data_IF_914401006914
#
_entry.id   IF_914401006914
#
_cell.length_a   1.000
_cell.length_b   1.000
_cell.length_c   1.000
_cell.angle_alpha   90.00
_cell.angle_beta   90.00
_cell.angle_gamma   90.00
#
_symmetry.space_group_name_H-M   'P 1'
#
loop_
_entity.id
_entity.type
_entity.pdbx_description
1 polymer ?
#
# COMPACT_ATOMS: atom_id res chain seq x y z
N UNK A 1 -1.32 21.10 42.54
CA UNK A 1 -1.43 21.13 41.54
C UNK A 1 -0.87 19.46 41.01
N UNK A 2 -1.41 19.16 40.04
CA UNK A 2 -1.04 17.99 39.41
C UNK A 2 -2.14 17.33 37.82
N UNK A 3 -1.34 17.48 36.94
CA UNK A 3 -2.15 17.91 35.89
C UNK A 3 -2.29 16.60 35.16
N UNK A 4 -3.79 15.99 35.30
CA UNK A 4 -4.34 15.14 33.76
C UNK A 4 -3.78 15.34 32.41
N UNK A 5 -2.76 14.27 32.61
CA UNK A 5 -2.03 14.25 31.06
C UNK A 5 -3.71 12.97 30.26
N UNK A 6 -4.08 14.21 29.63
CA UNK A 6 -4.75 13.32 28.48
C UNK A 6 -3.98 12.36 27.50
N UNK A 7 -4.13 11.00 27.80
CA UNK A 7 -4.22 9.78 27.01
C UNK A 7 -5.01 10.50 25.45
N UNK A 8 -3.71 10.97 24.48
CA UNK A 8 -4.85 11.20 22.94
C UNK A 8 -3.52 10.47 21.89
N UNK A 9 -3.58 9.30 21.89
CA UNK A 9 -3.03 8.15 20.90
C UNK A 9 -3.77 6.63 21.56
N UNK A 10 -4.85 6.21 20.24
CA UNK A 10 -4.40 6.34 18.96
C UNK A 10 -5.95 6.94 18.70
N UNK A 11 -6.14 7.87 17.55
CA UNK A 11 -7.53 7.16 16.90
C UNK A 11 -8.05 6.22 16.22
N UNK A 12 -8.89 5.74 16.74
CA UNK A 12 -9.25 4.63 15.75
C UNK A 12 -9.59 5.66 14.25
N UNK A 13 -8.45 4.95 13.31
CA UNK A 13 -8.00 4.95 11.80
C UNK A 13 -9.88 5.04 11.58
N UNK A 14 -10.56 6.08 11.24
CA UNK A 14 -11.68 6.32 10.79
C UNK A 14 -11.34 6.02 9.27
N UNK A 15 -12.21 4.92 8.71
CA UNK A 15 -12.02 4.29 7.65
C UNK A 15 -13.14 5.11 6.78
N UNK A 16 -12.86 6.53 6.65
CA UNK A 16 -13.57 8.04 6.11
C UNK A 16 -13.16 7.99 4.70
N UNK A 17 -14.34 7.72 4.22
CA UNK A 17 -14.47 7.45 2.61
C UNK A 17 -12.95 6.85 2.04
N UNK A 18 -13.29 5.53 1.59
CA UNK A 18 -12.70 4.93 0.27
C UNK A 18 -12.45 5.69 -0.69
N UNK A 19 -11.25 6.98 -0.79
CA UNK A 19 -11.20 7.83 -1.97
C UNK A 19 -10.81 6.90 -2.85
N UNK A 20 -11.04 6.73 -4.43
CA UNK A 20 -11.13 6.20 -5.43
C UNK A 20 -10.06 7.08 -6.53
N UNK A 21 -9.83 8.17 -6.27
CA UNK A 21 -9.03 9.25 -6.75
C UNK A 21 -7.34 8.54 -6.98
N UNK A 22 -6.82 8.23 -5.54
CA UNK A 22 -5.31 8.10 -5.39
C UNK A 22 -5.42 6.31 -6.42
N UNK A 23 -6.33 5.85 -6.30
CA UNK A 23 -6.52 4.54 -6.62
C UNK A 23 -6.46 4.33 -8.32
N UNK A 24 -7.18 5.46 -8.85
CA UNK A 24 -6.71 5.82 -10.75
C UNK A 24 -5.96 6.41 -10.75
N UNK A 25 -4.99 7.09 -9.73
CA UNK A 25 -3.27 7.19 -9.95
C UNK A 25 -2.28 5.72 -9.77
N UNK A 26 -2.86 5.18 -9.68
CA UNK A 26 -2.11 3.90 -9.66
C UNK A 26 -1.05 3.84 -10.48
N UNK A 27 0.06 3.90 -10.01
CA UNK A 27 1.29 3.54 -11.03
C UNK A 27 2.03 2.01 -10.04
N UNK A 28 2.42 1.22 -11.51
CA UNK A 28 3.54 0.06 -11.04
C UNK A 28 4.45 -0.12 -10.40
N UNK A 29 5.18 -0.26 -9.43
CA UNK A 29 6.33 -0.26 -8.51
C UNK A 29 7.47 -0.59 -9.94
N UNK A 30 8.86 -0.02 -10.11
CA UNK A 30 9.52 -0.58 -10.88
C UNK A 30 10.30 -1.23 -9.69
N UNK A 31 11.09 -2.77 -10.90
CA UNK A 31 11.84 -3.52 -9.70
C UNK A 31 13.14 -2.90 -8.81
N UNK A 32 13.60 -2.08 -9.85
CA UNK A 32 14.94 -0.85 -9.09
C UNK A 32 14.56 -0.15 -8.08
N UNK A 33 13.50 0.09 -7.95
CA UNK A 33 12.46 0.88 -6.65
C UNK A 33 12.09 0.09 -5.85
N UNK A 34 11.43 -1.04 -5.57
CA UNK A 34 11.44 -2.21 -5.02
C UNK A 34 12.85 -2.86 -4.11
N UNK A 35 14.01 -2.73 -5.05
CA UNK A 35 14.68 -3.56 -4.50
C UNK A 35 15.24 -2.48 -4.07
N UNK A 36 15.66 -1.13 -4.61
CA UNK A 36 15.75 0.09 -2.78
C UNK A 36 15.59 -0.04 -1.51
N UNK A 37 13.90 -0.13 -1.64
CA UNK A 37 13.41 -0.31 -0.63
C UNK A 37 13.88 -1.37 -0.22
N UNK A 38 13.36 -2.91 -0.19
CA UNK A 38 13.95 -3.62 0.49
C UNK A 38 15.15 -3.89 0.79
N UNK A 39 16.28 -3.46 0.30
CA UNK A 39 17.79 -3.16 0.83
C UNK A 39 17.69 -2.69 2.38
N UNK A 40 17.10 -1.06 1.96
CA UNK A 40 16.86 -0.03 3.15
C UNK A 40 16.05 -1.03 4.21
N UNK A 41 15.58 -2.32 4.22
CA UNK A 41 15.14 -2.93 4.96
C UNK A 41 16.05 -4.29 5.49
N UNK A 42 16.82 -4.14 4.90
CA UNK A 42 17.93 -5.23 5.07
C UNK A 42 17.05 -6.83 4.31
N UNK A 43 16.30 -6.85 3.50
CA UNK A 43 15.53 -8.01 3.01
C UNK A 43 16.38 -8.15 1.90
N UNK A 44 17.02 -9.30 1.18
CA UNK A 44 18.06 -9.63 0.43
C UNK A 44 16.86 -10.68 -0.34
N UNK A 45 16.95 -10.13 -1.73
CA UNK A 45 15.78 -10.83 -2.91
C UNK A 45 16.64 -10.91 -3.75
N UNK A 46 17.09 -11.64 -4.96
CA UNK A 46 17.26 -11.98 -6.25
C UNK A 46 16.42 -10.85 -7.05
N UNK A 47 16.72 -10.18 -8.27
CA UNK A 47 16.19 -9.54 -8.97
C UNK A 47 14.57 -10.13 -9.74
N UNK A 48 15.18 -11.67 -9.64
CA UNK A 48 13.78 -12.53 -10.12
C UNK A 48 12.73 -12.70 -9.09
N UNK A 49 13.30 -13.06 -7.61
CA UNK A 49 11.95 -12.88 -6.15
C UNK A 49 11.46 -11.22 -6.52
N UNK A 50 12.13 -10.51 -6.88
CA UNK A 50 11.20 -8.98 -6.45
C UNK A 50 10.47 -9.03 -8.19
N UNK A 51 10.71 -9.35 -9.15
CA UNK A 51 9.93 -9.04 -10.00
C UNK A 51 9.02 -9.91 -9.70
N UNK A 52 8.76 -11.21 -9.16
CA UNK A 52 7.87 -12.50 -9.73
C UNK A 52 6.76 -11.91 -8.45
N UNK A 53 7.71 -11.06 -7.08
CA UNK A 53 6.39 -10.56 -5.99
C UNK A 53 5.87 -9.40 -6.83
N UNK A 54 6.58 -8.46 -7.34
CA UNK A 54 5.56 -7.34 -7.93
C UNK A 54 4.20 -7.99 -8.89
N UNK A 55 5.27 -8.79 -10.09
CA UNK A 55 3.73 -9.00 -10.20
C UNK A 55 2.55 -9.46 -9.78
N UNK A 56 2.92 -10.36 -8.73
CA UNK A 56 2.01 -10.95 -7.61
C UNK A 56 0.65 -9.66 -7.46
N UNK A 57 1.73 -8.88 -6.63
CA UNK A 57 0.97 -7.75 -6.31
C UNK A 57 0.40 -6.74 -7.38
N UNK A 58 1.00 -6.35 -8.26
CA UNK A 58 0.01 -5.49 -9.44
C UNK A 58 -0.84 -6.51 -9.57
N UNK A 59 -0.94 -7.82 -10.21
CA UNK A 59 -2.11 -8.49 -10.90
C UNK A 59 -2.94 -7.85 -9.46
N UNK A 60 -3.01 -8.78 -7.97
CA UNK A 60 -3.96 -8.38 -7.22
C UNK A 60 -4.71 -6.76 -6.89
N UNK A 61 -4.20 -5.83 -7.16
CA UNK A 61 -4.60 -4.31 -7.27
C UNK A 61 -5.23 -4.50 -8.82
N UNK A 62 -4.58 -4.45 -9.58
CA UNK A 62 -5.35 -4.71 -10.73
C UNK A 62 -7.05 -5.54 -10.58
N UNK A 63 -7.03 -6.39 -10.44
CA UNK A 63 -8.20 -7.39 -9.60
C UNK A 63 -8.82 -6.44 -8.93
N UNK A 64 -8.24 -5.62 -7.74
CA UNK A 64 -9.48 -5.58 -7.04
C UNK A 64 -9.90 -4.12 -7.43
N UNK A 65 -9.06 -3.52 -8.59
CA UNK A 65 -9.55 -2.10 -8.55
C UNK A 65 -10.59 -2.73 -10.09
N UNK A 66 -10.42 -3.39 -10.62
CA UNK A 66 -11.64 -3.85 -11.85
C UNK A 66 -12.86 -4.21 -11.07
N UNK A 67 -12.70 -4.99 -9.85
CA UNK A 67 -13.76 -5.35 -8.98
C UNK A 67 -14.27 -4.25 -8.33
N UNK A 68 -13.97 -2.91 -8.07
CA UNK A 68 -14.59 -2.04 -7.41
C UNK A 68 -14.93 -1.16 -8.51
N UNK A 69 -14.33 -0.42 -9.56
CA UNK A 69 -14.84 -0.13 -10.69
C UNK A 69 -16.51 -0.85 -10.88
N UNK A 70 -16.04 -2.20 -11.62
CA UNK A 70 -17.01 -2.94 -12.11
C UNK A 70 -18.67 -3.14 -11.05
N UNK A 71 -18.21 -2.65 -9.62
CA UNK A 71 -19.04 -3.00 -8.51
C UNK A 71 -19.87 -1.74 -7.80
N UNK A 72 -19.87 -0.71 -8.87
CA UNK A 72 -20.02 0.74 -9.38
C UNK A 72 -20.97 1.23 -10.19
N UNK A 73 -21.02 0.20 -11.44
CA UNK A 73 -21.58 0.15 -12.80
C UNK A 73 -23.08 -0.63 -12.30
#
# INVERSE_FOLDING_TARGET
>A
MRSKRKQKDSQLRDLKEFELEPLMKFNEMSVSEADKILKRSNINMSEKEISDVLALLHTLVKMTLKELISAKN
#
